data_IF_130652116001
#
_entry.id   IF_130652116001
#
_cell.length_a   1.000
_cell.length_b   1.000
_cell.length_c   1.000
_cell.angle_alpha   90.00
_cell.angle_beta   90.00
_cell.angle_gamma   90.00
#
_symmetry.space_group_name_H-M   'P 1'
#
loop_
_entity.id
_entity.type
_entity.pdbx_description
1 polymer ?
#
# COMPACT_ATOMS: atom_id res chain seq x y z
N UNK A 1 45.65 -30.84 -24.79
CA UNK A 1 44.85 -31.54 -24.01
C UNK A 1 43.47 -31.58 -22.98
N UNK A 2 42.42 -32.04 -23.68
CA UNK A 2 41.20 -32.13 -23.18
C UNK A 2 41.32 -31.97 -21.20
N UNK A 3 40.22 -31.50 -20.89
CA UNK A 3 38.91 -31.81 -20.19
C UNK A 3 39.38 -32.33 -18.90
N UNK A 4 38.57 -31.60 -17.77
CA UNK A 4 37.02 -32.05 -18.16
C UNK A 4 36.32 -30.70 -17.01
N UNK A 5 35.56 -30.42 -16.91
CA UNK A 5 34.63 -29.05 -16.21
C UNK A 5 33.37 -29.65 -16.53
N UNK A 6 32.85 -30.24 -15.35
CA UNK A 6 31.53 -30.99 -15.24
C UNK A 6 30.44 -29.88 -15.29
N UNK A 7 29.81 -29.37 -16.62
CA UNK A 7 29.08 -28.71 -16.08
C UNK A 7 27.69 -29.43 -15.92
N UNK A 8 26.92 -28.41 -15.09
CA UNK A 8 25.40 -28.72 -14.10
C UNK A 8 24.83 -29.01 -15.67
N UNK A 9 24.20 -30.06 -15.55
CA UNK A 9 23.01 -30.17 -17.01
C UNK A 9 21.86 -28.52 -16.17
N UNK A 10 21.01 -27.98 -17.25
CA UNK A 10 20.23 -27.11 -17.28
C UNK A 10 19.02 -27.73 -16.53
N UNK A 11 18.74 -27.63 -15.50
CA UNK A 11 17.10 -27.69 -14.98
C UNK A 11 15.82 -27.24 -15.66
N UNK A 12 15.29 -28.86 -16.18
CA UNK A 12 13.95 -28.31 -17.45
C UNK A 12 13.10 -27.41 -16.58
N UNK A 13 13.22 -25.96 -16.67
CA UNK A 13 11.99 -25.24 -17.31
C UNK A 13 10.82 -25.75 -17.36
N UNK A 14 9.47 -25.50 -16.93
CA UNK A 14 8.27 -26.11 -17.30
C UNK A 14 7.86 -25.21 -18.45
N UNK A 15 7.67 -26.43 -19.04
CA UNK A 15 7.36 -25.84 -20.77
C UNK A 15 6.49 -24.40 -21.48
N UNK A 16 7.36 -23.70 -22.22
CA UNK A 16 6.90 -22.92 -22.74
C UNK A 16 5.45 -23.16 -23.44
N UNK A 17 4.53 -22.78 -22.80
CA UNK A 17 3.13 -22.88 -22.89
C UNK A 17 2.98 -21.99 -24.01
N UNK A 18 2.93 -22.00 -25.60
CA UNK A 18 2.63 -21.21 -27.01
C UNK A 18 1.15 -21.11 -26.26
N UNK A 19 0.83 -19.72 -25.49
CA UNK A 19 -0.62 -19.18 -26.28
C UNK A 19 -1.47 -19.63 -27.21
N UNK A 20 -2.02 -20.87 -26.62
CA UNK A 20 -2.90 -21.67 -27.73
C UNK A 20 -4.08 -20.23 -27.92
N UNK A 21 -4.58 -20.17 -29.57
CA UNK A 21 -5.19 -19.38 -30.20
C UNK A 21 -6.68 -19.63 -29.25
N UNK A 22 -6.94 -18.25 -28.44
CA UNK A 22 -8.13 -18.42 -27.67
C UNK A 22 -9.49 -18.35 -28.73
N UNK A 23 -10.06 -19.39 -28.22
CA UNK A 23 -11.06 -19.91 -28.77
C UNK A 23 -12.56 -18.56 -28.54
N UNK A 24 -12.34 -17.76 -30.11
CA UNK A 24 -13.65 -16.61 -29.18
C UNK A 24 -14.88 -16.67 -29.83
N UNK A 25 -15.21 -17.95 -29.90
CA UNK A 25 -16.38 -18.32 -30.08
C UNK A 25 -16.88 -19.41 -29.20
N UNK A 26 -16.65 -18.54 -27.95
CA UNK A 26 -17.25 -19.12 -26.25
C UNK A 26 -16.95 -18.12 -25.52
N UNK A 27 -16.34 -16.56 -26.02
CA UNK A 27 -15.78 -15.84 -24.95
C UNK A 27 -17.56 -15.23 -24.34
N UNK A 28 -18.02 -15.47 -23.31
CA UNK A 28 -18.70 -14.96 -22.66
C UNK A 28 -19.04 -13.47 -21.75
N UNK A 29 -17.52 -13.04 -21.38
CA UNK A 29 -17.47 -11.93 -20.76
C UNK A 29 -15.77 -11.36 -20.84
N UNK A 30 -15.32 -10.11 -21.16
CA UNK A 30 -14.38 -9.25 -21.26
C UNK A 30 -14.11 -8.61 -19.43
N UNK A 31 -12.74 -8.91 -19.14
CA UNK A 31 -12.87 -7.80 -18.08
C UNK A 31 -11.89 -6.82 -18.90
N UNK A 32 -12.47 -5.30 -18.36
CA UNK A 32 -11.36 -4.25 -19.22
C UNK A 32 -10.25 -4.04 -18.93
N UNK A 33 -9.84 -4.65 -17.57
CA UNK A 33 -8.42 -4.60 -16.70
C UNK A 33 -7.48 -5.50 -17.80
N UNK A 34 -7.89 -6.78 -17.62
CA UNK A 34 -7.43 -7.69 -18.54
C UNK A 34 -6.65 -6.89 -20.54
N UNK A 35 -7.85 -6.00 -20.83
CA UNK A 35 -7.30 -5.71 -21.91
C UNK A 35 -5.87 -4.35 -21.50
N UNK A 36 -6.38 -3.45 -20.50
CA UNK A 36 -5.36 -2.45 -20.06
C UNK A 36 -3.82 -2.95 -19.97
N UNK A 37 -3.73 -4.74 -19.27
CA UNK A 37 -2.68 -4.55 -19.20
C UNK A 37 -1.64 -5.65 -20.38
N UNK A 38 -2.61 -5.44 -21.36
CA UNK A 38 -1.54 -6.07 -22.76
C UNK A 38 -0.69 -4.66 -22.97
N UNK A 39 0.45 -5.73 -23.77
CA UNK A 39 1.58 -4.86 -23.95
C UNK A 39 1.00 -4.53 -25.59
N UNK A 40 1.36 -3.10 -25.94
CA UNK A 40 0.76 -2.66 -27.60
C UNK A 40 1.20 -3.43 -28.32
N UNK A 41 2.26 -4.48 -28.62
CA UNK A 41 1.83 -5.65 -29.44
C UNK A 41 0.81 -6.71 -28.92
N UNK A 42 0.47 -7.04 -28.21
CA UNK A 42 -0.41 -7.90 -28.06
C UNK A 42 -1.65 -7.43 -27.66
N UNK A 43 -2.30 -6.33 -27.75
CA UNK A 43 -3.19 -5.53 -28.23
C UNK A 43 -3.97 -4.72 -29.69
N UNK A 44 -2.35 -5.27 -30.42
CA UNK A 44 -2.79 -5.08 -31.54
C UNK A 44 -3.04 -6.14 -32.31
N UNK A 45 -2.45 -7.16 -31.41
CA UNK A 45 -3.05 -8.66 -32.39
C UNK A 45 -4.43 -9.22 -31.97
N UNK A 46 -4.46 -8.34 -30.81
CA UNK A 46 -5.84 -9.07 -30.22
C UNK A 46 -6.96 -8.21 -30.71
N UNK A 47 -6.51 -7.26 -31.26
CA UNK A 47 -7.62 -6.27 -31.95
C UNK A 47 -8.22 -6.81 -33.39
N UNK A 48 -7.14 -7.05 -33.87
CA UNK A 48 -6.62 -8.32 -35.56
C UNK A 48 -7.79 -9.47 -35.13
N UNK A 49 -7.73 -9.63 -34.68
CA UNK A 49 -8.03 -11.50 -34.40
C UNK A 49 -10.13 -10.94 -33.68
N UNK A 50 -10.52 -9.97 -33.28
CA UNK A 50 -11.60 -9.28 -32.78
C UNK A 50 -12.07 -8.71 -34.00
N UNK A 51 -10.94 -8.45 -35.56
CA UNK A 51 -11.72 -7.56 -36.63
C UNK A 51 -12.15 -6.62 -36.40
N UNK A 52 -10.80 -6.04 -35.73
CA UNK A 52 -10.54 -4.35 -36.21
C UNK A 52 -10.54 -3.88 -36.99
N UNK A 53 -10.62 -3.17 -37.91
CA UNK A 53 -10.13 -2.38 -39.27
C UNK A 53 -9.59 -1.19 -38.52
N UNK A 54 -7.61 -1.10 -39.41
CA UNK A 54 -6.28 -0.55 -39.09
C UNK A 54 -5.78 -0.53 -37.75
N UNK A 55 -6.44 -1.61 -36.69
CA UNK A 55 -5.98 -1.64 -35.60
C UNK A 55 -4.51 -0.78 -35.58
N UNK A 56 -3.74 -0.98 -36.82
CA UNK A 56 -2.19 -1.18 -35.71
C UNK A 56 -1.81 0.52 -36.41
N UNK A 57 -2.60 1.30 -36.63
CA UNK A 57 -2.54 2.77 -37.08
C UNK A 57 -3.20 3.46 -35.79
N UNK A 58 -4.43 2.66 -34.76
CA UNK A 58 -4.73 3.84 -34.10
C UNK A 58 -3.81 3.82 -32.35
N UNK A 59 -3.88 4.74 -31.86
CA UNK A 59 -3.58 4.93 -30.85
C UNK A 59 -3.98 4.13 -29.86
N UNK A 60 -3.77 3.66 -28.54
CA UNK A 60 -3.62 2.61 -27.28
C UNK A 60 -5.55 2.68 -27.04
N UNK A 61 -5.90 4.32 -26.78
CA UNK A 61 -7.12 3.95 -26.69
C UNK A 61 -7.95 4.47 -27.44
N UNK A 62 -8.10 4.88 -28.69
CA UNK A 62 -8.82 4.13 -30.07
C UNK A 62 -8.80 3.15 -30.23
N UNK A 63 -7.65 2.08 -29.85
CA UNK A 63 -7.33 0.64 -30.09
C UNK A 63 -8.26 0.03 -28.98
N UNK A 64 -8.12 0.19 -28.18
CA UNK A 64 -9.48 -0.18 -26.90
C UNK A 64 -10.96 0.13 -27.25
N UNK A 65 -10.81 1.09 -27.70
CA UNK A 65 -12.74 1.53 -27.58
C UNK A 65 -13.15 0.89 -29.22
N UNK A 66 -12.49 0.13 -30.15
CA UNK A 66 -12.81 -0.11 -31.15
C UNK A 66 -12.80 -1.87 -31.08
N UNK A 67 -11.72 -2.66 -30.21
CA UNK A 67 -11.86 -3.58 -29.21
C UNK A 67 -12.99 -3.66 -28.60
N UNK A 68 -13.50 -3.52 -28.19
CA UNK A 68 -14.68 -3.24 -26.62
C UNK A 68 -15.97 -3.19 -27.90
N UNK A 69 -16.04 -1.79 -28.63
CA UNK A 69 -16.81 -2.01 -29.79
C UNK A 69 -17.35 -3.25 -30.54
N UNK A 70 -16.39 -3.87 -30.90
CA UNK A 70 -16.68 -5.18 -31.35
C UNK A 70 -16.95 -6.12 -30.50
N UNK A 71 -16.57 -6.14 -29.33
CA UNK A 71 -16.84 -7.32 -28.34
C UNK A 71 -18.06 -7.15 -28.37
N UNK A 72 -18.47 -6.24 -28.17
CA UNK A 72 -19.88 -5.74 -27.87
C UNK A 72 -21.15 -5.72 -28.81
N UNK A 73 -20.44 -5.84 -30.15
CA UNK A 73 -21.14 -5.65 -31.33
C UNK A 73 -21.13 -7.58 -31.35
N UNK A 74 -20.93 -8.46 -30.79
CA UNK A 74 -20.30 -10.06 -30.89
C UNK A 74 -21.35 -10.52 -29.24
N UNK A 75 -21.93 -9.61 -28.88
CA UNK A 75 -23.04 -9.37 -27.29
C UNK A 75 -21.98 -10.33 -26.51
N UNK A 76 -20.60 -9.88 -26.43
CA UNK A 76 -19.59 -10.32 -25.46
C UNK A 76 -20.18 -8.97 -24.21
N UNK A 77 -20.03 -9.65 -22.58
CA UNK A 77 -19.98 -8.32 -21.49
C UNK A 77 -18.96 -8.65 -21.46
N UNK A 78 -18.92 -7.29 -21.23
CA UNK A 78 -17.68 -6.17 -20.66
C UNK A 78 -17.88 -5.48 -19.71
N UNK A 79 -16.90 -6.05 -18.34
CA UNK A 79 -16.71 -5.97 -16.98
C UNK A 79 -15.85 -5.02 -16.52
N UNK A 80 -16.49 -3.64 -16.00
CA UNK A 80 -15.04 -2.99 -15.95
C UNK A 80 -15.11 -2.61 -14.17
N UNK A 81 -14.13 -2.41 -13.53
CA UNK A 81 -14.12 -2.24 -12.69
C UNK A 81 -12.94 -1.35 -11.51
N UNK A 82 -13.85 -0.16 -10.53
CA UNK A 82 -12.35 0.50 -9.77
C UNK A 82 -12.92 1.40 -8.51
N UNK A 83 -12.59 2.71 -8.23
CA UNK A 83 -12.85 3.17 -7.00
C UNK A 83 -13.41 4.63 -7.18
N UNK A 84 -14.40 4.49 -6.75
CA UNK A 84 -15.59 5.43 -7.02
C UNK A 84 -14.74 6.85 -6.54
N UNK A 85 -15.10 8.08 -7.57
CA UNK A 85 -14.84 8.89 -6.92
C UNK A 85 -16.01 9.85 -7.25
N UNK A 86 -16.93 10.50 -5.90
CA UNK A 86 -18.36 11.16 -6.15
C UNK A 86 -17.64 12.46 -6.43
N UNK A 87 -18.28 13.38 -7.29
CA UNK A 87 -17.99 14.49 -7.65
C UNK A 87 -18.80 15.27 -6.98
N UNK A 88 -18.69 16.89 -6.64
CA UNK A 88 -20.16 17.60 -6.06
C UNK A 88 -20.99 17.54 -6.43
N UNK A 89 -20.87 17.45 -8.35
CA UNK A 89 -22.62 17.46 -9.12
C UNK A 89 -23.07 16.24 -8.81
N UNK A 90 -22.78 15.34 -7.88
CA UNK A 90 -23.29 14.20 -7.37
C UNK A 90 -23.43 12.86 -8.14
N UNK A 91 -22.98 12.68 -9.05
CA UNK A 91 -22.31 12.06 -10.06
C UNK A 91 -20.61 11.37 -9.87
N UNK A 92 -20.48 10.20 -10.12
CA UNK A 92 -18.86 9.98 -10.19
C UNK A 92 -18.23 9.28 -11.35
N UNK A 93 -16.60 8.76 -10.84
CA UNK A 93 -16.00 7.98 -11.98
C UNK A 93 -15.06 6.80 -10.70
N UNK A 94 -15.37 5.80 -11.91
CA UNK A 94 -14.47 4.43 -11.34
C UNK A 94 -13.01 5.00 -11.56
N UNK A 95 -11.97 5.30 -11.04
CA UNK A 95 -10.50 5.68 -11.25
C UNK A 95 -10.42 4.45 -10.77
N UNK A 96 -8.91 3.89 -11.95
CA UNK A 96 -8.28 2.86 -12.33
C UNK A 96 -6.76 3.24 -10.87
N UNK A 97 -6.60 2.21 -9.72
CA UNK A 97 -5.46 2.19 -9.65
C UNK A 97 -4.30 1.89 -10.01
N UNK A 98 -4.15 1.29 -11.26
CA UNK A 98 -3.19 1.34 -12.58
C UNK A 98 -3.09 2.90 -12.84
N UNK A 99 -3.70 3.63 -12.71
CA UNK A 99 -3.20 5.51 -13.04
C UNK A 99 -3.55 6.09 -11.61
N UNK A 100 -2.79 4.85 -10.45
CA UNK A 100 -2.91 5.95 -9.25
C UNK A 100 -4.11 6.65 -9.06
N UNK A 101 -5.49 6.42 -9.54
CA UNK A 101 -6.86 7.61 -9.06
C UNK A 101 -6.35 8.86 -10.10
N UNK A 102 -5.80 8.76 -11.05
CA UNK A 102 -5.91 9.63 -11.91
C UNK A 102 -7.02 10.00 -13.20
N UNK A 103 -7.68 11.17 -13.14
CA UNK A 103 -8.48 11.00 -13.98
C UNK A 103 -8.12 10.89 -15.05
N UNK A 104 -8.90 9.33 -16.06
CA UNK A 104 -8.51 9.23 -17.07
C UNK A 104 -9.56 9.12 -17.90
N UNK A 105 -9.15 9.33 -19.52
CA UNK A 105 -10.64 9.02 -20.40
C UNK A 105 -10.70 7.46 -20.33
N UNK A 106 -10.22 6.77 -19.81
CA UNK A 106 -10.78 5.51 -19.84
C UNK A 106 -11.78 5.11 -18.51
N UNK A 107 -11.49 6.13 -17.64
CA UNK A 107 -12.34 5.90 -16.49
C UNK A 107 -13.87 5.73 -16.88
N UNK A 108 -14.43 5.36 -15.89
CA UNK A 108 -16.03 4.25 -15.99
C UNK A 108 -17.09 5.37 -15.31
N UNK A 109 -18.10 6.18 -16.29
CA UNK A 109 -19.11 6.78 -15.58
C UNK A 109 -20.02 5.78 -15.18
N UNK A 110 -20.38 7.01 -13.03
CA UNK A 110 -21.42 6.22 -12.61
C UNK A 110 -22.60 7.47 -12.60
N UNK A 111 -23.26 7.05 -12.40
CA UNK A 111 -25.41 8.25 -12.12
C UNK A 111 -25.11 8.31 -10.91
N UNK A 112 -25.88 9.41 -10.43
CA UNK A 112 -26.35 9.86 -9.51
C UNK A 112 -27.18 9.01 -8.68
N UNK A 113 -27.82 8.36 -9.72
CA UNK A 113 -29.21 7.17 -9.42
C UNK A 113 -28.37 5.99 -8.93
N UNK A 114 -27.34 5.22 -9.53
CA UNK A 114 -26.96 4.41 -9.24
C UNK A 114 -26.30 4.37 -7.89
N UNK A 115 -25.44 5.42 -7.68
CA UNK A 115 -24.87 6.13 -6.06
C UNK A 115 -25.98 6.20 -4.86
N UNK A 116 -26.60 6.79 -5.15
CA UNK A 116 -28.04 6.67 -4.49
C UNK A 116 -28.68 5.19 -4.01
N UNK A 117 -29.13 4.51 -5.30
CA UNK A 117 -29.57 3.29 -4.98
C UNK A 117 -28.50 1.91 -4.38
N UNK A 118 -27.33 2.41 -4.31
CA UNK A 118 -26.71 1.38 -3.58
C UNK A 118 -25.17 2.18 -2.61
N UNK A 119 -26.05 3.57 -2.61
CA UNK A 119 -25.78 4.11 -1.09
C UNK A 119 -24.09 4.16 -1.32
N UNK A 120 -23.41 4.52 -2.68
CA UNK A 120 -21.84 4.38 -2.52
C UNK A 120 -21.35 5.57 -2.25
N UNK A 121 -20.24 5.56 -1.49
CA UNK A 121 -19.28 6.61 -1.52
C UNK A 121 -18.02 6.64 -1.62
N UNK A 122 -17.31 7.71 -1.72
CA UNK A 122 -15.93 7.58 -2.74
C UNK A 122 -15.20 6.52 -1.46
N UNK A 123 -14.00 6.11 -2.54
CA UNK A 123 -13.33 4.94 -2.20
C UNK A 123 -14.29 4.08 -2.44
N UNK A 124 -15.60 3.37 -2.49
CA UNK A 124 -16.00 2.31 -2.68
C UNK A 124 -15.17 1.39 -3.86
N UNK A 125 -14.73 0.19 -4.12
CA UNK A 125 -14.69 -0.87 -5.36
C UNK A 125 -15.37 -1.35 -5.46
N UNK A 126 -15.97 -0.74 -7.60
CA UNK A 126 -17.12 -1.42 -7.75
C UNK A 126 -16.72 -1.96 -9.06
N UNK A 127 -17.41 -3.17 -8.95
CA UNK A 127 -17.24 -4.00 -10.48
C UNK A 127 -18.38 -4.29 -11.16
N UNK A 128 -18.74 -4.50 -12.14
CA UNK A 128 -19.70 -4.52 -13.33
C UNK A 128 -19.89 -4.10 -14.13
N UNK A 129 -21.14 -4.66 -15.47
CA UNK A 129 -21.11 -4.70 -16.96
C UNK A 129 -20.93 -3.14 -17.08
N UNK A 130 -20.29 -2.82 -17.66
CA UNK A 130 -19.95 -1.63 -18.36
C UNK A 130 -20.53 -1.42 -19.89
N UNK A 131 -20.86 -0.05 -20.71
CA UNK A 131 -21.05 -0.12 -21.92
C UNK A 131 -20.00 0.93 -22.58
N UNK A 132 -19.83 1.21 -23.88
CA UNK A 132 -19.02 2.06 -24.95
C UNK A 132 -20.13 3.34 -24.52
N UNK A 133 -19.32 4.73 -24.51
CA UNK A 133 -20.19 5.93 -24.71
C UNK A 133 -20.76 5.85 -25.99
N UNK A 134 -22.22 6.42 -26.00
CA UNK A 134 -23.30 6.48 -27.06
C UNK A 134 -22.69 7.93 -27.55
N UNK A 135 -23.05 8.40 -28.98
CA UNK A 135 -23.03 9.49 -29.75
C UNK A 135 -23.16 10.96 -28.98
N UNK A 136 -22.09 11.61 -27.97
CA UNK A 136 -22.42 12.74 -27.58
C UNK A 136 -21.67 12.46 -26.58
N UNK A 137 -21.07 10.86 -25.93
CA UNK A 137 -20.71 10.89 -24.58
C UNK A 137 -19.24 10.96 -24.32
N UNK A 138 -18.63 10.97 -23.63
CA UNK A 138 -17.21 10.62 -23.77
C UNK A 138 -16.02 9.51 -23.18
N UNK A 139 -16.91 8.80 -22.21
CA UNK A 139 -16.97 8.16 -20.96
C UNK A 139 -17.36 6.77 -21.09
N UNK A 140 -16.88 5.91 -20.45
CA UNK A 140 -18.04 4.52 -20.42
C UNK A 140 -18.77 4.56 -19.44
N UNK A 141 -19.79 3.78 -19.08
CA UNK A 141 -21.13 3.95 -18.00
C UNK A 141 -21.20 2.75 -17.93
N UNK A 142 -21.43 2.61 -16.24
CA UNK A 142 -21.33 1.06 -15.77
C UNK A 142 -22.80 0.89 -15.84
N UNK A 143 -23.33 0.04 -16.23
CA UNK A 143 -24.54 -0.42 -16.56
C UNK A 143 -25.29 -1.40 -15.18
N UNK A 144 -24.76 -2.03 -14.49
CA UNK A 144 -25.37 -2.78 -13.66
C UNK A 144 -23.94 -2.87 -12.04
N UNK A 145 -24.45 -2.75 -11.30
CA UNK A 145 -23.34 -3.21 -9.72
C UNK A 145 -23.66 -4.31 -9.68
N UNK A 146 -22.32 -5.42 -10.26
CA UNK A 146 -22.11 -7.00 -9.60
C UNK A 146 -21.63 -6.68 -8.31
N UNK A 147 -20.75 -6.31 -7.74
CA UNK A 147 -19.58 -6.53 -6.76
C UNK A 147 -19.53 -4.72 -6.00
N UNK A 148 -19.51 -4.85 -4.99
CA UNK A 148 -19.07 -3.33 -4.08
C UNK A 148 -18.05 -4.04 -3.03
N UNK A 149 -16.74 -3.63 -3.02
CA UNK A 149 -15.38 -3.90 -1.81
C UNK A 149 -15.24 -5.63 -2.01
N UNK A 150 -15.28 -6.07 -3.33
CA UNK A 150 -15.29 -7.75 -3.38
C UNK A 150 -16.50 -8.21 -2.49
N UNK A 151 -17.62 -7.92 -2.39
CA UNK A 151 -19.10 -8.62 -1.94
C UNK A 151 -20.37 -8.16 -2.31
N UNK A 152 -21.47 -9.01 -2.74
CA UNK A 152 -22.52 -8.65 -2.73
C UNK A 152 -23.34 -7.24 -2.22
N UNK A 153 -23.51 -6.58 -3.55
CA UNK A 153 -24.25 -4.77 -3.11
C UNK A 153 -25.16 -5.20 -2.05
N UNK A 154 -26.46 -6.17 -1.78
CA UNK A 154 -27.22 -6.70 -0.85
C UNK A 154 -26.74 -6.26 0.56
N UNK A 155 -25.56 -6.61 0.96
CA UNK A 155 -24.82 -6.83 2.50
C UNK A 155 -24.25 -5.30 2.41
N UNK A 156 -24.43 -4.64 1.97
CA UNK A 156 -24.03 -3.14 2.30
C UNK A 156 -25.05 -1.88 3.36
N UNK A 157 -26.12 -2.93 3.21
CA UNK A 157 -27.33 -1.88 3.88
C UNK A 157 -27.26 -2.01 5.16
N UNK A 158 -26.59 -3.31 5.58
CA UNK A 158 -26.16 -3.00 7.18
C UNK A 158 -24.89 -2.75 7.41
N UNK A 159 -24.11 -2.35 7.09
CA UNK A 159 -22.85 -1.58 7.28
C UNK A 159 -22.81 -0.40 8.35
N UNK A 160 -21.53 -0.17 9.07
CA UNK A 160 -21.71 0.63 10.15
C UNK A 160 -20.35 1.27 9.35
N UNK A 161 -21.11 3.16 9.38
CA UNK A 161 -19.61 3.89 8.61
C UNK A 161 -18.16 3.65 9.48
N UNK A 162 -17.41 4.22 9.01
CA UNK A 162 -16.12 3.92 10.02
C UNK A 162 -15.91 4.74 11.07
N UNK A 163 -16.35 5.93 11.16
CA UNK A 163 -16.47 6.97 11.77
C UNK A 163 -17.42 6.66 13.34
N UNK A 164 -17.98 5.25 13.26
CA UNK A 164 -19.55 5.04 13.78
C UNK A 164 -18.62 3.52 14.59
N UNK A 165 -17.25 2.80 14.00
CA UNK A 165 -17.00 1.70 14.29
C UNK A 165 -16.17 2.34 15.32
N UNK A 166 -15.76 1.29 16.82
CA UNK A 166 -15.37 1.32 18.15
C UNK A 166 -13.99 1.13 17.66
N UNK A 167 -12.71 1.51 18.14
CA UNK A 167 -11.70 2.23 17.95
C UNK A 167 -11.14 1.71 19.62
N UNK A 168 -10.05 0.21 19.03
CA UNK A 168 -9.41 -0.49 20.04
C UNK A 168 -7.62 -0.10 19.94
N UNK A 169 -6.82 -0.52 20.66
CA UNK A 169 -5.87 -1.08 20.63
C UNK A 169 -5.50 -2.42 19.78
N UNK A 170 -4.01 -2.30 19.22
CA UNK A 170 -4.63 -3.49 18.32
C UNK A 170 -4.03 -4.40 19.52
N UNK A 171 -4.79 -6.04 19.11
CA UNK A 171 -4.46 -6.89 19.89
C UNK A 171 -4.10 -8.51 19.18
N UNK A 172 -4.01 -7.98 17.86
CA UNK A 172 -3.32 -9.29 16.95
C UNK A 172 -2.31 -9.14 16.45
N UNK A 173 -0.98 -9.27 16.40
CA UNK A 173 0.06 -9.38 15.72
C UNK A 173 0.35 -9.59 14.40
N UNK A 174 0.73 -8.52 13.55
CA UNK A 174 1.97 -8.48 12.93
C UNK A 174 3.17 -9.51 13.03
N UNK A 175 2.94 -10.87 12.13
CA UNK A 175 4.25 -11.28 12.97
C UNK A 175 5.17 -11.19 10.94
N UNK A 176 6.16 -10.61 11.32
CA UNK A 176 6.75 -10.08 10.59
C UNK A 176 8.20 -10.73 10.39
N UNK A 177 8.79 -11.80 11.20
CA UNK A 177 9.46 -13.08 11.25
C UNK A 177 9.10 -13.64 10.28
N UNK A 178 10.02 -14.04 9.03
CA UNK A 178 10.05 -14.75 7.78
C UNK A 178 10.55 -16.44 8.01
N UNK A 179 9.67 -17.47 8.44
CA UNK A 179 10.46 -19.02 8.51
C UNK A 179 11.56 -19.35 7.24
N UNK A 180 11.37 -18.95 6.18
CA UNK A 180 12.31 -18.78 4.98
C UNK A 180 12.45 -17.62 4.25
N UNK A 181 13.35 -17.13 4.58
CA UNK A 181 13.22 -15.37 4.12
C UNK A 181 14.16 -15.77 3.01
N UNK A 182 14.11 -14.98 1.64
CA UNK A 182 14.24 -15.40 0.44
C UNK A 182 15.87 -14.48 0.37
N UNK A 183 16.08 -13.49 1.29
CA UNK A 183 17.30 -13.00 1.70
C UNK A 183 17.54 -12.79 3.04
N UNK A 184 18.45 -13.05 3.41
CA UNK A 184 18.73 -12.97 4.88
C UNK A 184 19.22 -12.07 5.64
N UNK A 185 18.01 -11.10 5.80
CA UNK A 185 17.46 -9.89 6.19
C UNK A 185 16.84 -10.14 8.02
N UNK A 186 17.56 -9.10 8.79
CA UNK A 186 17.60 -9.50 10.71
C UNK A 186 15.70 -8.50 10.30
N UNK A 187 15.52 -7.24 10.29
CA UNK A 187 14.89 -6.41 10.17
C UNK A 187 13.48 -6.95 10.58
N UNK A 188 13.24 -7.64 9.59
CA UNK A 188 11.17 -8.61 10.81
C UNK A 188 11.85 -8.88 11.68
N UNK A 189 12.73 -9.75 11.74
CA UNK A 189 12.96 -10.10 13.03
C UNK A 189 13.56 -9.52 14.38
N UNK A 190 14.34 -8.34 13.99
CA UNK A 190 14.19 -7.24 15.02
C UNK A 190 13.19 -6.33 15.49
N UNK A 191 12.52 -5.88 14.22
CA UNK A 191 11.27 -5.21 14.55
C UNK A 191 10.55 -6.00 15.22
N UNK A 192 9.87 -7.16 15.21
CA UNK A 192 9.14 -8.15 16.03
C UNK A 192 9.61 -8.56 17.55
N UNK A 193 10.71 -8.41 17.77
CA UNK A 193 11.39 -8.16 19.00
C UNK A 193 11.43 -6.68 19.75
N UNK A 194 11.63 -5.71 18.93
CA UNK A 194 11.37 -4.37 19.93
C UNK A 194 10.70 -3.01 19.59
N UNK A 195 9.87 -3.74 18.45
CA UNK A 195 9.05 -2.66 18.22
C UNK A 195 7.31 -3.72 17.25
N UNK A 196 6.73 -4.50 18.09
CA UNK A 196 5.96 -5.29 17.67
C UNK A 196 4.81 -4.56 16.79
N UNK A 197 4.46 -4.90 16.21
CA UNK A 197 3.00 -4.07 14.79
C UNK A 197 1.96 -4.62 14.72
N UNK A 198 1.02 -4.04 15.50
CA UNK A 198 -0.58 -4.93 15.70
C UNK A 198 -1.36 -4.81 14.27
N UNK A 199 -2.50 -5.07 13.67
CA UNK A 199 -3.27 -5.05 13.29
C UNK A 199 -3.79 -3.64 13.61
N UNK A 200 -4.33 -2.40 13.28
CA UNK A 200 -4.70 -1.27 13.58
C UNK A 200 -3.73 -0.31 14.26
N UNK A 201 -2.24 -0.72 13.61
CA UNK A 201 -1.56 -0.28 14.54
C UNK A 201 -0.99 0.95 13.45
N UNK A 202 -0.70 2.48 14.50
CA UNK A 202 -0.29 3.85 13.83
C UNK A 202 1.25 3.54 14.20
N UNK A 203 2.16 3.30 13.02
CA UNK A 203 3.53 3.19 13.43
C UNK A 203 4.18 4.19 12.54
N UNK A 204 5.68 5.00 12.85
CA UNK A 204 6.41 5.59 12.25
C UNK A 204 7.35 5.09 12.17
N UNK A 205 8.32 4.92 11.14
CA UNK A 205 9.73 4.63 10.45
C UNK A 205 10.37 6.20 10.45
N UNK A 206 10.99 6.14 11.78
CA UNK A 206 11.46 7.70 12.13
C UNK A 206 13.16 7.76 11.40
N UNK A 207 13.39 8.23 10.23
CA UNK A 207 14.59 7.89 9.08
C UNK A 207 14.68 9.16 8.89
N UNK A 208 16.08 9.45 9.44
CA UNK A 208 16.98 10.03 8.59
C UNK A 208 17.64 10.00 7.32
N UNK A 209 17.40 10.85 5.99
CA UNK A 209 17.76 10.51 4.72
C UNK A 209 19.30 9.34 4.78
N UNK A 210 19.40 8.44 3.69
CA UNK A 210 19.86 7.62 3.82
C UNK A 210 20.22 6.64 4.39
N UNK A 211 19.49 6.30 5.71
CA UNK A 211 19.55 5.22 6.27
C UNK A 211 18.69 3.55 6.42
N UNK A 212 17.83 3.61 4.89
CA UNK A 212 17.43 2.54 4.33
C UNK A 212 16.06 2.34 4.80
N UNK A 213 15.28 3.45 5.21
CA UNK A 213 13.75 3.85 4.90
C UNK A 213 12.71 2.60 3.92
N UNK A 214 13.63 2.45 3.09
CA UNK A 214 12.95 2.08 1.99
C UNK A 214 12.72 1.15 1.45
N UNK A 215 14.24 -0.43 2.18
CA UNK A 215 14.45 -1.45 2.06
C UNK A 215 13.55 -1.54 3.03
N UNK A 216 13.81 -1.46 4.35
CA UNK A 216 13.02 -1.68 5.56
C UNK A 216 11.52 -1.51 5.16
N UNK A 217 10.75 -0.51 4.59
CA UNK A 217 9.68 -0.85 4.42
C UNK A 217 9.25 -2.19 3.04
N UNK A 218 10.03 -2.25 2.20
CA UNK A 218 9.73 -3.51 1.42
C UNK A 218 9.94 -4.34 2.10
N UNK A 219 11.27 -4.92 3.34
CA UNK A 219 10.88 -6.06 4.34
C UNK A 219 9.78 -6.26 4.57
N UNK A 220 9.15 -5.28 5.45
CA UNK A 220 7.34 -4.94 5.86
C UNK A 220 6.29 -5.39 5.17
N UNK A 221 6.57 -5.20 4.05
CA UNK A 221 5.82 -4.85 2.73
C UNK A 221 5.62 -6.59 2.38
N UNK A 222 7.02 -7.20 1.90
CA UNK A 222 6.92 -8.60 1.96
C UNK A 222 6.33 -9.63 2.82
N UNK A 223 6.91 -9.18 4.32
CA UNK A 223 6.44 -9.51 5.28
C UNK A 223 5.02 -9.71 5.65
N UNK A 224 4.26 -9.37 5.19
CA UNK A 224 2.84 -9.01 5.48
C UNK A 224 2.30 -9.88 4.73
N UNK A 225 2.82 -9.73 3.16
CA UNK A 225 2.07 -10.31 1.96
C UNK A 225 2.39 -11.95 1.99
N UNK A 226 3.61 -12.21 2.62
CA UNK A 226 3.95 -13.92 3.02
C UNK A 226 2.90 -14.54 4.20
N UNK A 227 2.86 -13.62 5.55
CA UNK A 227 2.41 -14.10 6.91
C UNK A 227 1.12 -14.00 6.48
N UNK A 228 0.55 -13.04 6.26
CA UNK A 228 -0.62 -12.25 6.63
C UNK A 228 -1.49 -12.06 5.12
N UNK A 229 -1.47 -12.85 4.07
CA UNK A 229 -2.64 -13.12 2.92
C UNK A 229 -3.56 -12.31 3.02
N UNK A 230 -4.61 -12.18 3.86
CA UNK A 230 -5.60 -11.84 4.03
C UNK A 230 -5.58 -10.47 3.99
N UNK A 231 -4.49 -9.91 4.43
CA UNK A 231 -4.31 -8.25 4.73
C UNK A 231 -4.56 -7.46 2.89
N UNK A 232 -5.24 -6.99 3.02
CA UNK A 232 -5.03 -5.92 1.93
C UNK A 232 -3.98 -4.77 1.84
N UNK A 233 -2.91 -5.11 1.57
CA UNK A 233 -1.87 -4.35 1.39
C UNK A 233 -1.47 -2.82 0.30
N UNK A 234 -1.50 -1.85 0.63
CA UNK A 234 -1.54 -0.64 -0.17
C UNK A 234 -0.66 -0.34 0.25
N UNK A 235 0.71 -0.07 -1.06
CA UNK A 235 1.61 1.32 -0.76
C UNK A 235 1.65 2.88 -1.42
N UNK A 236 1.42 3.51 -0.35
CA UNK A 236 1.56 5.24 -0.89
C UNK A 236 2.53 5.78 -0.70
N UNK A 237 3.05 6.12 -2.06
CA UNK A 237 4.36 6.83 -2.55
C UNK A 237 3.82 8.64 -2.61
N UNK A 238 4.48 8.91 -2.26
CA UNK A 238 4.02 10.51 -2.48
C UNK A 238 5.34 11.81 -2.22
N UNK A 239 5.46 12.19 -3.38
CA UNK A 239 6.35 13.02 -3.82
C UNK A 239 7.89 12.14 -3.60
N UNK A 240 8.05 10.83 -4.08
CA UNK A 240 8.99 10.02 -4.35
C UNK A 240 9.70 10.47 -5.74
N UNK A 241 10.54 9.58 -5.83
CA UNK A 241 11.05 9.40 -6.76
C UNK A 241 10.72 8.63 -8.14
N UNK A 242 11.06 8.73 -9.28
CA UNK A 242 10.00 7.89 -10.39
C UNK A 242 10.76 6.48 -10.67
N UNK A 243 11.91 6.03 -10.10
CA UNK A 243 13.07 5.14 -10.07
C UNK A 243 12.56 4.71 -8.77
N UNK A 244 12.41 4.96 -7.55
CA UNK A 244 11.83 4.50 -6.34
C UNK A 244 10.63 3.67 -6.51
N UNK A 245 9.35 4.55 -7.11
CA UNK A 245 8.32 4.22 -7.15
C UNK A 245 8.69 2.84 -8.03
N UNK A 246 9.20 2.92 -9.08
CA UNK A 246 9.05 1.44 -9.94
C UNK A 246 10.01 0.29 -9.22
N UNK A 247 10.76 0.42 -8.60
CA UNK A 247 11.41 -0.44 -7.46
C UNK A 247 10.06 -1.09 -6.62
N UNK A 248 9.90 -0.22 -6.08
CA UNK A 248 8.84 -0.54 -4.77
C UNK A 248 7.49 -1.61 -5.42
N UNK A 249 7.13 -1.41 -6.73
CA UNK A 249 6.10 -2.09 -8.42
C UNK A 249 7.06 -3.04 -7.75
N UNK A 250 8.26 -3.78 -8.44
CA UNK A 250 8.56 -4.48 -8.90
C UNK A 250 8.73 -5.57 -7.88
N UNK A 251 8.64 -4.68 -6.58
CA UNK A 251 8.80 -5.17 -5.01
C UNK A 251 8.34 -5.97 -4.09
N UNK A 252 7.07 -5.44 -4.12
CA UNK A 252 5.91 -5.41 -3.18
C UNK A 252 4.72 -6.10 -4.13
N UNK A 253 4.34 -7.21 -3.28
CA UNK A 253 3.03 -7.55 -3.90
C UNK A 253 1.57 -7.38 -3.34
N UNK A 254 1.37 -5.92 -3.62
CA UNK A 254 0.43 -5.16 -2.92
C UNK A 254 -0.04 -4.14 -4.40
N UNK A 255 -1.24 -3.29 -3.71
CA UNK A 255 -1.63 -2.09 -4.69
C UNK A 255 -0.45 -1.13 -4.18
N UNK A 256 0.10 -0.31 -5.39
CA UNK A 256 1.62 0.52 -5.11
C UNK A 256 0.52 1.81 -6.10
N UNK A 257 0.43 2.84 -5.05
CA UNK A 257 -0.07 4.00 -5.59
C UNK A 257 0.51 5.01 -5.33
N UNK A 258 1.00 5.61 -6.45
CA UNK A 258 2.44 6.86 -6.26
C UNK A 258 1.90 8.14 -7.47
N UNK A 259 2.52 9.25 -6.36
CA UNK A 259 2.51 10.83 -7.01
C UNK A 259 3.85 11.06 -6.95
N UNK A 260 4.68 10.97 -7.81
CA UNK A 260 5.89 11.45 -7.83
C UNK A 260 6.44 12.82 -7.65
N UNK A 261 7.88 12.98 -7.80
CA UNK A 261 7.96 14.95 -7.03
C UNK A 261 7.34 15.45 -8.31
N UNK A 262 7.40 15.33 -9.50
CA UNK A 262 6.73 15.30 -11.09
C UNK A 262 5.53 16.48 -10.85
N UNK A 263 4.51 15.87 -9.75
CA UNK A 263 3.12 16.18 -10.03
C UNK A 263 3.25 17.63 -9.05
N UNK A 264 1.84 17.73 -8.59
CA UNK A 264 1.87 19.00 -7.81
C UNK A 264 1.27 18.68 -6.47
N UNK A 265 1.48 19.69 -5.58
CA UNK A 265 0.86 19.28 -4.21
C UNK A 265 -0.66 18.76 -4.17
N UNK A 266 -1.43 19.50 -4.71
CA UNK A 266 -2.73 19.37 -4.76
C UNK A 266 -3.19 17.98 -5.29
N UNK A 267 -2.03 16.97 -6.02
CA UNK A 267 -2.51 15.82 -6.38
C UNK A 267 -1.77 15.29 -5.84
N UNK A 268 -0.73 15.35 -5.06
CA UNK A 268 -0.72 14.11 -3.76
C UNK A 268 -1.56 14.29 -2.58
N UNK A 269 -2.21 15.48 -2.27
CA UNK A 269 -3.59 15.44 -1.45
C UNK A 269 -4.50 14.83 -1.79
N UNK A 270 -5.12 14.83 -3.47
CA UNK A 270 -5.92 13.99 -3.84
C UNK A 270 -5.83 12.45 -3.72
N UNK A 271 -4.97 11.88 -4.23
CA UNK A 271 -4.23 10.59 -4.04
C UNK A 271 -4.46 10.15 -2.78
N UNK A 272 -3.74 10.53 -1.83
CA UNK A 272 -3.98 10.07 -0.60
C UNK A 272 -5.22 10.04 0.14
N UNK A 273 -6.42 11.25 -0.18
CA UNK A 273 -7.59 11.72 0.12
C UNK A 273 -9.03 9.92 -0.82
N UNK A 274 -8.38 9.98 -1.69
CA UNK A 274 -8.39 8.59 -2.16
C UNK A 274 -8.13 7.35 -1.78
N UNK A 275 -7.05 7.43 -1.43
CA UNK A 275 -6.22 5.91 -0.90
C UNK A 275 -7.16 5.27 0.47
N UNK A 276 -6.46 6.98 1.39
CA UNK A 276 -7.55 6.54 2.84
C UNK A 276 -9.47 6.30 2.75
N UNK A 277 -9.88 6.68 1.76
CA UNK A 277 -11.27 6.41 1.80
C UNK A 277 -11.62 5.09 1.39
N UNK A 278 -10.86 4.74 0.24
CA UNK A 278 -11.03 3.22 -0.06
C UNK A 278 -10.37 2.56 1.15
N UNK A 279 -9.43 2.34 1.62
CA UNK A 279 -8.88 1.82 2.88
C UNK A 279 -10.11 1.73 4.14
N UNK A 280 -10.50 3.08 4.54
CA UNK A 280 -11.95 2.64 5.26
C UNK A 280 -12.87 1.81 4.55
N UNK A 281 -13.69 2.00 2.98
CA UNK A 281 -14.26 1.58 2.80
C UNK A 281 -14.24 -0.35 3.22
N UNK A 282 -12.85 -0.92 3.12
CA UNK A 282 -12.45 -1.95 2.95
C UNK A 282 -12.74 -2.83 4.56
N UNK A 283 -12.40 -1.33 5.32
CA UNK A 283 -12.46 -1.90 6.81
C UNK A 283 -13.92 -1.93 7.00
N UNK A 284 -15.03 -0.83 6.78
CA UNK A 284 -15.96 -0.94 6.71
C UNK A 284 -16.91 -2.61 6.79
N UNK A 285 -16.14 -3.33 5.65
CA UNK A 285 -16.30 -4.37 4.95
C UNK A 285 -15.51 -5.75 6.11
N UNK A 286 -15.33 -5.05 7.29
CA UNK A 286 -13.93 -6.08 7.55
C UNK A 286 -13.10 -6.86 7.66
N UNK A 287 -12.59 -5.86 6.37
CA UNK A 287 -10.80 -6.44 5.83
C UNK A 287 -9.91 -5.55 6.94
N UNK A 288 -8.66 -6.52 7.07
CA UNK A 288 -7.25 -6.00 7.65
C UNK A 288 -6.87 -5.25 6.36
N UNK A 289 -6.86 -3.93 6.68
CA UNK A 289 -5.97 -2.97 5.57
C UNK A 289 -4.57 -2.35 6.18
N UNK A 290 -3.51 -2.55 5.45
CA UNK A 290 -1.84 -2.11 6.06
C UNK A 290 -2.20 -1.19 4.85
N UNK A 291 -1.55 0.39 5.10
CA UNK A 291 -1.07 1.59 4.55
C UNK A 291 0.21 1.46 4.07
N UNK A 292 1.22 1.41 3.51
CA UNK A 292 2.82 1.71 3.88
C UNK A 292 2.68 2.75 3.13
N UNK A 293 3.35 4.13 3.77
CA UNK A 293 3.15 5.11 3.03
C UNK A 293 4.50 6.01 3.43
N UNK A 294 5.15 6.76 2.15
CA UNK A 294 6.25 6.96 2.22
C UNK A 294 6.38 8.29 1.27
N UNK A 295 6.04 9.38 2.20
CA UNK A 295 6.63 9.66 3.28
C UNK A 295 5.19 10.72 4.01
N UNK A 296 5.02 10.49 5.31
CA UNK A 296 4.18 11.06 6.10
C UNK A 296 4.58 12.21 5.94
N UNK A 297 6.15 12.72 6.50
CA UNK A 297 6.52 14.20 6.19
C UNK A 297 6.06 15.04 4.91
N UNK A 298 6.48 14.51 3.35
CA UNK A 298 6.21 15.03 2.39
C UNK A 298 4.85 15.70 2.57
N UNK A 299 3.97 13.83 2.90
CA UNK A 299 2.44 14.74 2.31
C UNK A 299 1.73 15.29 3.06
N UNK A 300 2.30 16.12 4.94
CA UNK A 300 2.43 17.35 5.68
C UNK A 300 2.87 18.19 4.71
N UNK A 301 3.90 18.42 4.11
CA UNK A 301 4.27 19.26 2.93
C UNK A 301 3.17 19.74 2.11
N UNK A 302 2.58 18.74 1.45
CA UNK A 302 1.70 19.30 1.09
C UNK A 302 -0.07 19.65 1.35
N UNK A 303 0.06 19.31 2.15
CA UNK A 303 -1.29 19.68 2.72
C UNK A 303 -0.93 21.60 2.76
N UNK A 304 0.45 21.58 3.72
CA UNK A 304 0.58 23.35 3.92
C UNK A 304 0.50 24.20 2.93
N UNK A 305 1.20 23.32 1.80
CA UNK A 305 0.94 24.42 0.48
C UNK A 305 -0.09 24.24 -0.30
N UNK A 306 -1.50 23.48 -0.14
CA UNK A 306 -2.35 23.29 -0.69
C UNK A 306 -3.63 24.19 0.54
N UNK A 307 -3.50 24.38 1.83
CA UNK A 307 -4.21 24.51 2.34
C UNK A 307 -4.35 26.47 2.55
N UNK A 308 -5.75 27.13 2.19
CA UNK A 308 -5.67 28.61 2.27
C UNK A 308 -5.25 28.93 3.50
N UNK A 309 -3.93 30.28 3.47
CA UNK A 309 -3.40 30.93 4.69
C UNK A 309 -4.83 31.09 5.78
N UNK A 310 -4.06 30.58 6.94
CA UNK A 310 -5.36 31.25 8.40
C UNK A 310 -4.79 32.21 8.50
N UNK A 311 -3.79 33.36 8.40
CA UNK A 311 -3.13 34.29 8.82
C UNK A 311 -2.58 33.79 10.21
N UNK A 312 -2.62 32.77 10.83
CA UNK A 312 -1.47 31.85 11.63
C UNK A 312 -0.49 31.34 10.96
N UNK A 313 0.48 31.66 11.71
CA UNK A 313 2.00 30.52 10.79
C UNK A 313 2.79 30.07 12.12
N UNK A 314 3.23 29.01 12.54
CA UNK A 314 3.70 28.71 13.25
C UNK A 314 4.84 28.03 13.28
N UNK A 315 6.23 27.53 13.82
CA UNK A 315 7.52 27.96 14.18
C UNK A 315 7.40 27.00 12.61
N UNK A 316 8.47 27.00 11.87
CA UNK A 316 8.78 26.23 11.04
C UNK A 316 8.31 26.59 9.51
N UNK A 317 7.31 27.76 8.92
CA UNK A 317 6.32 28.52 8.57
C UNK A 317 5.26 27.19 8.10
N UNK A 318 4.62 26.73 8.89
CA UNK A 318 3.69 25.57 8.79
C UNK A 318 2.38 26.35 9.37
N UNK A 319 0.88 26.57 8.53
CA UNK A 319 0.07 26.93 8.74
C UNK A 319 -0.51 26.12 9.86
N UNK A 320 -1.15 26.97 10.62
CA UNK A 320 -2.17 26.08 11.87
C UNK A 320 -3.22 25.39 11.83
N UNK A 321 -3.57 25.21 10.04
CA UNK A 321 -4.68 24.90 10.00
C UNK A 321 -3.76 23.55 9.17
N UNK A 322 -2.84 23.12 8.62
CA UNK A 322 -2.20 22.52 7.68
C UNK A 322 -2.09 20.96 8.21
N UNK A 323 -1.93 21.35 9.51
CA UNK A 323 -1.71 19.89 9.81
C UNK A 323 -2.95 18.77 10.33
N UNK A 324 -4.39 19.47 10.27
CA UNK A 324 -5.18 18.85 10.87
C UNK A 324 -5.73 17.89 9.70
N UNK A 325 -5.54 17.84 8.77
CA UNK A 325 -5.79 16.79 7.79
C UNK A 325 -4.73 15.49 7.88
N UNK A 326 -4.16 15.92 7.62
CA UNK A 326 -2.90 14.99 7.46
C UNK A 326 -3.15 14.19 9.14
N UNK A 327 -3.07 14.79 9.84
CA UNK A 327 -3.54 14.01 11.63
C UNK A 327 -4.58 12.93 11.41
N UNK A 328 -5.76 13.45 10.79
CA UNK A 328 -6.92 12.78 10.65
C UNK A 328 -6.72 11.78 9.52
N UNK A 329 -5.42 11.76 8.57
CA UNK A 329 -5.24 10.87 7.64
C UNK A 329 -4.79 9.67 8.47
N UNK A 330 -3.48 9.88 9.36
CA UNK A 330 -2.43 8.92 10.28
C UNK A 330 -3.29 8.58 11.27
N UNK A 331 -4.63 9.33 12.28
CA UNK A 331 -5.39 8.87 13.40
C UNK A 331 -6.90 8.31 12.36
N UNK A 332 -6.38 8.02 11.30
CA UNK A 332 -7.43 6.87 10.64
C UNK A 332 -6.90 5.66 11.29
N UNK A 333 -5.92 5.26 11.01
CA UNK A 333 -5.17 4.06 11.47
C UNK A 333 -5.97 3.74 13.28
N UNK A 334 -6.53 2.19 13.21
CA UNK A 334 -7.28 1.59 14.41
C UNK A 334 -7.25 0.26 14.18
N UNK A 335 -7.06 0.11 15.79
CA UNK A 335 -8.25 -1.63 15.64
C UNK A 335 -9.62 -1.26 15.69
N UNK A 336 -10.42 -2.59 14.94
CA UNK A 336 -12.02 -2.64 15.26
C UNK A 336 -12.61 -3.55 15.51
N UNK A 337 -13.16 -3.24 16.77
CA UNK A 337 -14.14 -4.21 17.64
C UNK A 337 -14.80 -4.88 16.15
N UNK A 338 -15.79 -4.06 15.86
CA UNK A 338 -17.00 -5.03 15.38
C UNK A 338 -16.39 -5.45 13.73
N UNK A 339 -14.89 -5.72 13.44
CA UNK A 339 -13.92 -6.17 12.87
C UNK A 339 -13.53 -5.25 11.54
N UNK A 340 -12.33 -6.46 11.29
CA UNK A 340 -11.09 -5.40 10.07
C UNK A 340 -10.74 -4.20 11.13
N UNK A 341 -9.64 -3.85 10.78
CA UNK A 341 -8.52 -2.85 10.87
C UNK A 341 -8.02 -1.99 9.89
N UNK A 342 -7.47 -0.65 10.21
CA UNK A 342 -6.94 -0.02 9.43
C UNK A 342 -5.33 0.15 10.29
N UNK A 343 -3.92 -0.28 9.31
CA UNK A 343 -3.01 -0.22 10.02
C UNK A 343 -2.12 0.29 8.60
N UNK A 344 -1.85 1.88 9.87
CA UNK A 344 -0.97 2.56 9.22
C UNK A 344 0.89 2.92 9.44
N UNK A 345 1.77 2.56 8.64
CA UNK A 345 3.00 2.50 8.92
C UNK A 345 3.90 3.57 7.90
N UNK A 346 4.07 4.36 8.58
CA UNK A 346 4.32 5.92 7.37
C UNK A 346 5.78 6.17 7.89
N UNK A 347 6.63 6.34 7.32
CA UNK A 347 7.91 6.97 6.97
C UNK A 347 7.73 8.13 7.42
N UNK A 348 9.08 8.84 8.77
CA UNK A 348 8.69 10.20 8.93
C UNK A 348 10.57 10.69 8.71
N UNK A 349 10.44 11.73 8.07
CA UNK A 349 11.92 12.24 7.71
C UNK A 349 12.43 13.15 9.09
N UNK A 350 13.65 13.19 9.30
CA UNK A 350 13.72 13.70 10.92
C UNK A 350 15.40 13.88 10.07
N UNK A 351 16.48 15.19 10.88
CA UNK A 351 17.64 15.29 10.44
C UNK A 351 17.78 16.05 9.14
N UNK A 352 16.91 16.83 9.00
CA UNK A 352 16.72 17.12 7.33
C UNK A 352 17.37 18.55 7.15
N UNK A 353 17.29 19.43 8.41
CA UNK A 353 17.74 20.61 8.51
C UNK A 353 16.72 21.35 8.29
N UNK A 354 15.24 20.72 8.22
CA UNK A 354 14.18 21.76 7.88
C UNK A 354 13.78 21.68 9.03
N UNK A 355 13.45 23.20 9.93
CA UNK A 355 12.48 23.15 11.00
C UNK A 355 10.63 22.99 10.59
N UNK A 356 10.38 22.76 9.66
CA UNK A 356 9.18 22.66 8.92
C UNK A 356 9.19 20.87 9.45
N UNK A 357 10.11 19.84 8.97
CA UNK A 357 10.12 18.88 9.09
C UNK A 357 10.02 18.38 10.76
N UNK A 358 11.06 18.98 11.57
CA UNK A 358 10.62 19.10 12.76
C UNK A 358 9.67 19.15 13.15
N UNK A 359 8.28 20.16 12.90
CA UNK A 359 7.23 20.52 13.51
C UNK A 359 6.65 19.12 12.91
N UNK A 360 6.38 19.45 11.71
CA UNK A 360 5.44 17.94 11.23
C UNK A 360 5.83 16.64 12.24
N UNK A 361 6.99 16.51 12.16
CA UNK A 361 7.30 15.08 13.00
C UNK A 361 6.60 14.99 14.28
N UNK A 362 7.11 15.87 14.95
CA UNK A 362 6.27 15.99 16.67
C UNK A 362 4.96 16.15 16.44
N UNK A 363 4.31 16.76 15.68
CA UNK A 363 3.01 16.62 15.30
C UNK A 363 2.34 15.03 15.47
N UNK A 364 3.03 14.19 14.26
CA UNK A 364 2.68 12.98 14.34
C UNK A 364 3.02 11.83 15.59
N UNK A 365 4.67 12.26 16.09
CA UNK A 365 5.23 11.59 17.07
C UNK A 365 3.96 11.20 18.71
N UNK A 366 3.09 12.16 18.34
CA UNK A 366 2.28 12.44 19.14
C UNK A 366 0.60 11.39 19.32
N UNK A 367 0.48 11.24 17.60
CA UNK A 367 -0.78 10.46 17.26
C UNK A 367 -0.26 9.50 17.17
N UNK A 368 1.25 8.49 17.00
CA UNK A 368 1.41 7.41 16.57
C UNK A 368 1.68 6.50 17.97
N UNK A 369 1.51 5.47 18.00
CA UNK A 369 1.70 4.49 18.91
C UNK A 369 2.86 3.09 18.68
N UNK A 370 3.58 3.55 17.62
CA UNK A 370 4.68 3.03 17.32
C UNK A 370 5.79 3.28 16.78
N UNK A 371 7.06 3.72 17.07
CA UNK A 371 8.13 3.84 16.50
C UNK A 371 9.63 3.37 16.35
N UNK A 372 9.86 2.77 15.05
CA UNK A 372 11.13 2.39 14.39
C UNK A 372 11.77 3.62 14.21
N UNK A 373 12.79 3.38 14.86
CA UNK A 373 13.91 4.76 15.00
C UNK A 373 15.40 4.08 14.09
N UNK A 374 15.54 5.09 12.71
CA UNK A 374 16.79 4.46 12.09
C UNK A 374 18.27 5.61 13.10
N UNK A 375 18.88 5.41 12.90
CA UNK A 375 20.32 5.92 13.39
C UNK A 375 21.37 5.95 11.99
N UNK A 376 21.61 7.04 11.63
CA UNK A 376 22.70 7.82 10.71
C UNK A 376 24.15 7.03 11.08
N UNK A 377 24.28 7.12 12.48
CA UNK A 377 25.91 6.61 12.82
C UNK A 377 26.07 5.38 12.39
N UNK A 378 24.77 4.22 12.69
CA UNK A 378 24.82 2.78 12.56
C UNK A 378 24.86 2.89 10.58
N UNK A 379 24.28 3.77 9.80
CA UNK A 379 23.92 3.38 8.76
C UNK A 379 25.21 3.77 8.05
N UNK A 380 26.17 4.89 8.81
CA UNK A 380 27.63 5.44 8.16
C UNK A 380 28.22 4.21 8.46
N UNK A 381 28.26 3.57 9.34
CA UNK A 381 29.42 2.11 9.23
C UNK A 381 28.98 1.22 8.54
N UNK A 382 27.67 0.86 7.71
CA UNK A 382 27.48 0.02 7.11
C UNK A 382 27.17 -1.08 7.64
N UNK A 383 26.13 -0.96 9.02
CA UNK A 383 25.37 -1.94 9.68
C UNK A 383 23.88 -1.62 8.99
N UNK A 384 23.44 -3.04 9.13
CA UNK A 384 22.15 -2.99 8.45
C UNK A 384 21.53 -4.04 9.17
N UNK A 385 20.22 -3.81 9.67
CA UNK A 385 19.10 -3.05 9.83
C UNK A 385 19.75 -1.63 10.95
N UNK A 386 19.73 -0.36 10.20
CA UNK A 386 20.29 0.72 10.72
C UNK A 386 19.43 1.16 12.10
N UNK A 387 18.35 -0.22 12.98
CA UNK A 387 17.41 0.80 13.95
C UNK A 387 18.04 0.53 15.12
N UNK A 388 18.22 2.07 15.46
CA UNK A 388 18.26 2.27 17.20
C UNK A 388 17.04 1.37 18.17
N UNK A 389 17.56 0.27 18.68
CA UNK A 389 16.91 -0.68 19.68
C UNK A 389 16.04 -0.44 20.60
N UNK A 390 17.34 0.66 21.36
CA UNK A 390 16.97 1.34 22.80
C UNK A 390 16.36 2.40 22.74
N UNK A 391 15.28 3.44 21.52
CA UNK A 391 14.70 4.02 21.09
C UNK A 391 13.51 3.74 20.64
N UNK A 392 13.70 2.55 19.88
CA UNK A 392 12.03 1.89 19.47
C UNK A 392 11.63 1.15 20.04
N UNK A 393 10.35 1.06 19.83
CA UNK A 393 9.07 0.70 20.68
C UNK A 393 7.69 0.98 20.26
N UNK A 394 6.94 0.27 21.17
CA UNK A 394 5.36 -0.30 20.77
C UNK A 394 4.79 0.27 22.19
N UNK A 395 3.46 1.15 21.71
CA UNK A 395 2.40 1.37 23.19
C UNK A 395 1.72 -0.02 23.29
N UNK A 396 1.39 -0.61 24.62
CA UNK A 396 0.52 -1.42 24.98
C UNK A 396 1.28 -2.62 24.28
N UNK A 397 2.45 -3.05 24.36
CA UNK A 397 2.82 -3.87 23.49
C UNK A 397 2.50 -5.43 24.28
N UNK A 398 2.15 -5.15 25.55
CA UNK A 398 1.45 -6.60 26.34
C UNK A 398 0.18 -7.02 25.87
N UNK A 399 -0.56 -6.37 24.53
CA UNK A 399 -1.74 -6.73 23.73
C UNK A 399 -0.84 -7.81 22.91
N UNK A 400 0.07 -7.64 22.26
CA UNK A 400 0.90 -8.36 21.25
C UNK A 400 1.48 -9.34 21.33
N UNK A 401 2.45 -9.47 23.09
CA UNK A 401 3.45 -10.08 22.99
C UNK A 401 3.06 -11.15 23.73
N UNK A 402 3.11 -12.10 24.09
CA UNK A 402 2.87 -13.52 25.20
C UNK A 402 3.81 -12.86 26.27
N UNK A 403 3.26 -12.95 27.52
CA UNK A 403 4.08 -12.72 28.78
C UNK A 403 5.37 -13.25 29.08
N UNK A 404 5.47 -14.47 28.74
CA UNK A 404 6.90 -14.80 28.75
C UNK A 404 8.21 -14.35 28.09
N UNK A 405 7.78 -13.85 26.62
CA UNK A 405 8.81 -13.23 26.04
C UNK A 405 8.86 -11.91 25.85
N UNK A 406 7.82 -11.04 26.64
CA UNK A 406 7.71 -9.91 26.89
C UNK A 406 8.94 -9.63 28.05
N UNK A 407 8.78 -10.90 29.33
CA UNK A 407 10.00 -10.30 29.70
C UNK A 407 11.32 -11.04 29.39
N UNK A 408 11.32 -11.64 28.80
CA UNK A 408 12.38 -11.90 27.81
C UNK A 408 13.29 -10.53 27.49
N UNK A 409 11.65 -10.00 26.76
CA UNK A 409 12.37 -8.87 25.68
C UNK A 409 12.99 -7.66 26.71
N UNK A 410 12.65 -7.25 27.97
CA UNK A 410 12.60 -6.68 28.79
C UNK A 410 14.19 -6.58 29.90
N UNK A 411 14.40 -7.83 29.89
CA UNK A 411 15.87 -8.56 30.36
C UNK A 411 17.25 -8.58 28.87
N UNK A 412 16.63 -8.07 27.68
CA UNK A 412 17.26 -7.94 26.71
C UNK A 412 17.12 -5.87 26.75
N UNK A 413 16.30 -5.50 26.88
CA UNK A 413 16.11 -3.97 27.27
C UNK A 413 17.37 -3.48 27.87
N UNK A 414 17.25 -4.30 29.13
CA UNK A 414 18.39 -4.13 30.40
C UNK A 414 19.79 -4.36 29.97
N UNK A 415 19.84 -5.32 29.10
CA UNK A 415 21.42 -5.43 28.98
C UNK A 415 22.25 -4.85 27.91
N UNK A 416 21.22 -3.95 26.53
CA UNK A 416 21.35 -3.28 25.91
C UNK A 416 20.87 -1.84 25.73
N UNK A 417 20.57 -1.51 27.22
CA UNK A 417 20.51 -0.31 27.27
C UNK A 417 22.28 0.77 28.07
N UNK A 418 22.71 0.08 28.48
CA UNK A 418 24.36 0.76 28.83
C UNK A 418 24.79 0.90 27.68
N UNK A 419 24.84 -0.44 26.49
CA UNK A 419 25.62 -0.05 24.95
C UNK A 419 25.39 1.25 24.60
N UNK A 420 26.35 1.41 23.39
CA UNK A 420 26.22 2.53 22.40
C UNK A 420 25.32 2.38 21.42
N UNK A 421 24.67 2.93 20.41
CA UNK A 421 23.45 2.38 19.74
C UNK A 421 24.08 1.22 18.77
N UNK A 422 25.33 1.67 18.60
CA UNK A 422 26.19 0.53 17.37
C UNK A 422 26.23 -0.63 17.70
N UNK A 423 26.89 -0.88 19.16
CA UNK A 423 27.53 -1.91 19.75
C UNK A 423 25.75 -2.91 19.75
N UNK A 424 24.97 -2.20 20.46
CA UNK A 424 23.97 -2.89 20.57
C UNK A 424 23.48 -3.58 19.73
N UNK A 425 23.06 -3.09 18.71
CA UNK A 425 22.43 -3.64 17.34
C UNK A 425 23.84 -4.66 16.55
N UNK A 426 24.63 -4.56 16.85
CA UNK A 426 25.81 -5.47 16.43
C UNK A 426 25.71 -6.36 17.62
N UNK A 427 25.49 -6.33 18.24
CA UNK A 427 25.27 -7.23 19.64
C UNK A 427 23.85 -8.12 19.44
N UNK A 428 22.82 -7.34 19.56
CA UNK A 428 21.65 -8.74 19.18
C UNK A 428 21.59 -8.97 17.58
N UNK A 429 22.09 -8.32 16.67
CA UNK A 429 22.65 -9.38 15.75
C UNK A 429 23.24 -10.48 15.38
N UNK A 430 24.38 -10.25 16.24
CA UNK A 430 25.39 -11.90 16.65
C UNK A 430 24.43 -12.93 17.30
N UNK A 431 24.35 -11.97 18.49
CA UNK A 431 22.82 -13.19 18.42
C UNK A 431 21.97 -13.96 17.76
N UNK A 432 21.01 -13.62 17.02
CA UNK A 432 20.45 -13.59 16.05
C UNK A 432 20.59 -14.49 15.20
N UNK A 433 22.21 -13.99 14.46
CA UNK A 433 22.60 -15.59 13.81
C UNK A 433 22.71 -16.80 14.49
N UNK A 434 23.14 -16.23 15.47
CA UNK A 434 23.39 -17.81 15.96
C UNK A 434 21.66 -19.06 16.04
N UNK A 435 20.86 -18.40 15.57
CA UNK A 435 19.64 -18.98 15.60
C UNK A 435 18.83 -18.71 14.59
N UNK A 436 17.42 -20.30 14.31
CA UNK A 436 17.00 -19.71 13.08
C UNK A 436 15.71 -18.41 13.04
N UNK A 437 14.82 -18.56 14.54
CA UNK A 437 14.05 -17.95 14.93
C UNK A 437 14.24 -17.27 16.13
N UNK A 438 13.05 -15.97 16.36
CA UNK A 438 13.20 -15.59 17.78
C UNK A 438 12.91 -16.05 18.46
N UNK A 439 12.07 -17.30 18.56
CA UNK A 439 11.41 -18.12 19.44
C UNK A 439 12.85 -19.24 20.22
N UNK A 440 13.92 -19.45 19.33
CA UNK A 440 15.00 -20.07 19.18
C UNK A 440 15.99 -19.23 20.41
N UNK A 441 16.08 -17.80 19.87
CA UNK A 441 16.23 -16.65 20.09
C UNK A 441 16.04 -16.57 21.81
N UNK A 442 15.27 -16.53 22.18
CA UNK A 442 14.14 -16.10 23.55
C UNK A 442 14.56 -17.24 24.25
N UNK A 443 14.32 -18.61 23.66
CA UNK A 443 14.73 -20.04 24.58
C UNK A 443 17.15 -19.75 24.65
N UNK A 444 17.06 -19.44 24.40
CA UNK A 444 18.89 -19.43 24.19
C UNK A 444 18.94 -18.63 25.58
N UNK A 445 17.95 -17.39 25.65
CA UNK A 445 17.86 -16.71 26.98
C UNK A 445 17.93 -17.46 28.57
N UNK A 446 17.28 -18.74 28.43
CA UNK A 446 16.61 -19.33 29.71
C UNK A 446 17.88 -20.14 30.12
N UNK A 447 18.68 -20.22 29.36
CA UNK A 447 20.65 -20.76 29.89
C UNK A 447 21.48 -19.67 30.31
#
# INVERSE_FOLDING_TARGET
>A
MTSTYDALEPVDSPAEGSIAAADLDGMREVKLQDLKSKTPTELTAFAEEVEVENASTMRKQELMFAILKQLAAKEVEIIGAGTVEVLQDGFGFLRSSESNYLPGPDDIYISPTQIRRFGLRTGDTVEGPIRGPKDGERYFALLKVNTINFENPEKIKHKVHFDNLTPLFPTQRFKLELDNPPKKDFSPRIIDIVAPIGKGQRALIVAPPRTGKTVLMQNIAQSITINHPECYLIVLLIDERPEEVTDMIRSVKGEVIASTFDEPATRHVQVAEMVIEKAKRLVEHGRDVVILLDSITRLGRAYNTVVPSSGKVLTGGVDANALQRPKRFFGAARNIEEGGSLSIIATALIDTGSRMDEVIFEEFKGTGNSEIILDRKVSDKRIFPAIDITRSGTRKEELLVPPDSLKKTYVLRRILNPMGVTDAIEFLMDKLRQTKSNNDFFDSMNT
#
